data_IF_086810274853
#
_entry.id   IF_086810274853
#
_cell.length_a   1.000
_cell.length_b   1.000
_cell.length_c   1.000
_cell.angle_alpha   90.00
_cell.angle_beta   90.00
_cell.angle_gamma   90.00
#
_symmetry.space_group_name_H-M   'P 1'
#
loop_
_entity.id
_entity.type
_entity.pdbx_description
1 polymer ?
#
# COMPACT_ATOMS: atom_id res chain seq x y z
N UNK A 1 17.65 13.46 49.64
CA UNK A 1 17.90 13.52 48.37
C UNK A 1 16.59 13.33 47.97
N UNK A 2 15.29 14.26 47.86
CA UNK A 2 13.64 13.61 46.92
C UNK A 2 14.26 14.11 45.28
N UNK A 3 14.02 13.09 44.46
CA UNK A 3 13.94 13.31 43.10
C UNK A 3 12.12 13.49 42.93
N UNK A 4 11.88 15.01 42.74
CA UNK A 4 10.80 15.35 42.40
C UNK A 4 10.88 14.94 40.82
N UNK A 5 9.95 14.01 40.52
CA UNK A 5 9.63 13.38 39.13
C UNK A 5 8.66 14.60 38.26
N UNK A 6 9.03 14.69 37.50
CA UNK A 6 8.47 15.81 36.02
C UNK A 6 7.33 14.90 35.40
N UNK A 7 6.33 14.67 36.13
CA UNK A 7 5.07 14.55 34.99
C UNK A 7 4.93 15.47 34.14
N UNK A 8 5.46 14.61 33.16
CA UNK A 8 5.17 15.59 31.38
C UNK A 8 3.31 15.01 31.28
N UNK A 9 2.96 16.16 31.72
CA UNK A 9 1.44 16.14 31.11
C UNK A 9 1.59 16.02 29.19
N UNK A 10 1.58 15.20 28.86
CA UNK A 10 1.09 14.85 27.45
C UNK A 10 0.05 15.54 27.19
N UNK A 11 -0.39 16.89 26.40
CA UNK A 11 -1.93 17.00 25.87
C UNK A 11 -1.58 16.05 24.41
N UNK A 12 -2.02 15.21 24.66
CA UNK A 12 -2.91 13.92 23.65
C UNK A 12 -3.79 14.73 23.03
N UNK A 13 -3.76 15.45 21.81
CA UNK A 13 -5.03 16.01 21.99
C UNK A 13 -6.20 16.17 23.08
N UNK A 14 -6.91 17.66 22.27
CA UNK A 14 -7.69 18.30 22.99
C UNK A 14 -9.10 17.62 22.87
N UNK A 15 -9.17 16.20 22.92
CA UNK A 15 -10.40 15.07 22.73
C UNK A 15 -11.79 15.80 23.32
N UNK A 16 -12.72 14.92 22.87
CA UNK A 16 -14.25 15.51 23.34
C UNK A 16 -14.54 15.58 25.03
N UNK A 17 -14.58 16.97 25.47
CA UNK A 17 -15.30 16.51 26.99
C UNK A 17 -16.37 15.84 27.60
N UNK A 18 -16.54 15.02 28.50
CA UNK A 18 -17.72 14.59 28.38
C UNK A 18 -19.04 15.54 28.04
N UNK A 19 -18.82 16.39 29.22
CA UNK A 19 -19.59 17.48 29.04
C UNK A 19 -20.26 18.12 27.35
N UNK A 20 -19.10 18.51 26.43
CA UNK A 20 -19.32 18.79 25.38
C UNK A 20 -20.02 17.36 24.66
N UNK A 21 -19.77 16.55 24.79
CA UNK A 21 -20.49 15.37 24.12
C UNK A 21 -21.92 15.12 24.68
N UNK A 22 -22.59 15.84 25.82
CA UNK A 22 -23.58 15.72 26.32
C UNK A 22 -24.48 16.98 25.28
N UNK A 23 -23.67 18.04 25.59
CA UNK A 23 -24.44 19.07 24.46
C UNK A 23 -24.47 19.07 23.66
N UNK A 24 -23.68 18.31 22.90
CA UNK A 24 -23.40 17.97 21.41
C UNK A 24 -24.46 16.76 20.98
N UNK A 25 -24.85 16.11 21.76
CA UNK A 25 -25.99 14.75 22.13
C UNK A 25 -27.67 15.41 22.24
N UNK A 26 -27.01 16.77 22.80
CA UNK A 26 -28.80 17.13 23.44
C UNK A 26 -29.31 17.90 21.83
N UNK A 27 -28.01 18.45 21.08
CA UNK A 27 -28.44 19.34 19.78
C UNK A 27 -28.61 18.17 18.92
N UNK A 28 -28.39 17.01 19.09
CA UNK A 28 -28.26 16.15 17.63
C UNK A 28 -29.67 15.76 18.06
N UNK A 29 -30.40 15.23 19.24
CA UNK A 29 -31.74 15.24 19.54
C UNK A 29 -32.58 15.79 19.18
N UNK A 30 -32.31 17.47 19.75
CA UNK A 30 -33.26 18.28 19.54
C UNK A 30 -33.22 18.18 17.56
N UNK A 31 -32.20 18.38 16.91
CA UNK A 31 -31.97 19.09 15.16
C UNK A 31 -32.63 17.28 14.68
N UNK A 32 -32.54 16.48 14.97
CA UNK A 32 -32.59 15.08 14.56
C UNK A 32 -32.80 14.89 13.07
N UNK A 33 -30.83 15.49 12.48
CA UNK A 33 -30.75 15.62 11.30
C UNK A 33 -30.56 14.35 10.36
N UNK A 34 -30.85 13.05 11.16
CA UNK A 34 -31.47 11.91 10.47
C UNK A 34 -32.38 11.54 9.62
N UNK A 35 -33.17 12.77 10.43
CA UNK A 35 -35.22 12.85 9.36
C UNK A 35 -34.83 13.40 8.39
N UNK A 36 -33.78 14.32 7.90
CA UNK A 36 -33.58 15.06 6.73
C UNK A 36 -32.69 14.53 5.56
N UNK A 37 -32.03 13.19 6.36
CA UNK A 37 -31.21 12.40 5.50
C UNK A 37 -31.81 12.04 4.29
N UNK A 38 -31.15 12.56 3.29
CA UNK A 38 -31.57 12.10 1.22
C UNK A 38 -30.53 11.23 0.99
N UNK A 39 -30.21 10.23 1.81
CA UNK A 39 -30.04 9.12 1.25
C UNK A 39 -30.17 8.18 0.01
N UNK A 40 -29.81 7.41 -0.53
CA UNK A 40 -30.46 6.80 -1.68
C UNK A 40 -31.93 5.71 -1.03
N UNK A 41 -32.81 6.06 -1.65
CA UNK A 41 -34.17 4.77 -1.41
C UNK A 41 -34.44 4.33 -2.87
N UNK A 42 -33.83 4.71 -3.56
CA UNK A 42 -34.33 3.70 -4.68
C UNK A 42 -33.31 2.45 -4.89
N UNK A 43 -33.56 1.29 -5.34
CA UNK A 43 -32.41 0.38 -5.73
C UNK A 43 -31.37 0.49 -6.86
N UNK A 44 -31.41 2.26 -7.66
CA UNK A 44 -30.52 2.42 -8.84
C UNK A 44 -29.91 3.29 -7.96
N UNK A 45 -30.23 4.07 -7.13
CA UNK A 45 -29.33 4.75 -5.75
C UNK A 45 -28.53 4.11 -4.89
N UNK A 46 -29.27 3.15 -4.68
CA UNK A 46 -28.18 2.14 -3.55
C UNK A 46 -27.04 1.56 -4.42
N UNK A 47 -27.48 1.54 -5.81
CA UNK A 47 -26.30 0.88 -6.51
C UNK A 47 -25.05 1.36 -6.64
N UNK A 48 -25.20 2.88 -7.43
CA UNK A 48 -24.89 4.00 -7.17
C UNK A 48 -24.00 3.95 -6.23
N UNK A 49 -24.38 4.24 -4.94
CA UNK A 49 -23.77 4.34 -3.33
C UNK A 49 -22.80 3.25 -3.03
N UNK A 50 -23.16 2.28 -3.71
CA UNK A 50 -21.92 0.60 -3.58
C UNK A 50 -20.80 0.99 -3.85
N UNK A 51 -20.92 1.55 -5.10
CA UNK A 51 -20.03 2.12 -6.14
C UNK A 51 -19.12 2.69 -5.28
N UNK A 52 -19.03 3.85 -3.97
CA UNK A 52 -18.02 4.48 -3.31
C UNK A 52 -17.60 3.56 -2.68
N UNK A 53 -17.46 2.67 -2.48
CA UNK A 53 -16.24 1.25 -1.90
C UNK A 53 -15.24 1.58 -2.91
N UNK A 54 -15.36 1.65 -4.14
CA UNK A 54 -14.32 1.27 -5.49
C UNK A 54 -14.05 2.38 -5.70
N UNK A 55 -14.07 4.33 -4.76
CA UNK A 55 -13.80 5.13 -5.37
C UNK A 55 -12.63 5.84 -4.77
N UNK A 56 -12.25 4.75 -3.12
CA UNK A 56 -10.90 4.79 -2.71
C UNK A 56 -9.79 3.77 -3.21
N UNK A 57 -10.51 2.73 -4.09
CA UNK A 57 -9.68 1.77 -4.64
C UNK A 57 -8.53 0.78 -3.76
N UNK A 58 -7.41 0.52 -4.62
CA UNK A 58 -6.08 0.27 -3.86
C UNK A 58 -5.76 0.91 -2.97
N UNK A 59 -6.09 2.19 -2.35
CA UNK A 59 -5.17 3.04 -2.26
C UNK A 59 -5.34 2.99 -0.68
N UNK A 60 -6.12 1.95 -0.13
CA UNK A 60 -6.02 1.41 1.53
C UNK A 60 -4.85 0.90 1.75
N UNK A 61 -4.11 1.16 2.94
CA UNK A 61 -3.10 0.83 3.50
C UNK A 61 -2.15 -0.69 2.85
N UNK A 62 -3.03 -1.53 3.07
CA UNK A 62 -2.93 -2.67 3.13
C UNK A 62 -2.79 -3.34 1.70
N UNK A 63 -3.13 -2.57 1.08
CA UNK A 63 -2.98 -2.68 -0.78
C UNK A 63 -2.18 -1.66 -1.20
N UNK A 64 -1.32 -0.84 -0.93
CA UNK A 64 -0.43 0.00 -1.24
C UNK A 64 0.97 -0.93 -0.91
N UNK A 65 0.86 -1.61 0.06
CA UNK A 65 1.78 -2.48 1.29
C UNK A 65 2.26 -4.09 0.34
N UNK A 66 0.96 -4.33 -0.12
CA UNK A 66 1.12 -5.39 -1.00
C UNK A 66 1.77 -5.11 -2.46
N UNK A 67 0.99 -3.81 -2.91
CA UNK A 67 1.58 -3.69 -4.28
C UNK A 67 3.17 -3.27 -4.25
N UNK A 68 3.67 -2.71 -3.15
CA UNK A 68 5.00 -2.23 -2.71
C UNK A 68 6.10 -3.91 -2.89
N UNK A 69 5.12 -5.02 -2.15
CA UNK A 69 6.38 -6.23 -1.48
C UNK A 69 5.66 -6.99 -3.47
N UNK A 70 4.90 -7.00 -3.55
CA UNK A 70 5.16 -7.61 -4.97
C UNK A 70 5.94 -6.98 -6.11
N UNK A 71 6.32 -5.45 -6.52
CA UNK A 71 7.46 -4.61 -6.88
C UNK A 71 8.99 -5.19 -6.10
N UNK A 72 9.11 -5.35 -5.21
CA UNK A 72 9.97 -5.56 -4.55
C UNK A 72 10.79 -7.32 -4.97
N UNK A 73 9.23 -7.74 -5.07
CA UNK A 73 9.69 -9.89 -5.45
C UNK A 73 9.98 -9.94 -6.37
N UNK A 74 9.20 -8.92 -7.76
CA UNK A 74 9.43 -8.96 -9.13
C UNK A 74 10.88 -8.21 -9.56
N UNK A 75 11.70 -7.52 -8.72
CA UNK A 75 12.77 -6.91 -8.77
C UNK A 75 13.65 -7.69 -8.59
N UNK A 76 13.69 -8.68 -6.96
CA UNK A 76 14.73 -9.77 -6.71
C UNK A 76 14.60 -10.87 -8.04
N UNK A 77 13.39 -11.57 -8.54
CA UNK A 77 13.58 -12.49 -9.61
C UNK A 77 14.31 -12.00 -10.83
N UNK A 78 14.10 -10.83 -10.95
CA UNK A 78 14.60 -10.50 -12.18
C UNK A 78 16.16 -10.17 -11.97
N UNK A 79 16.93 -10.12 -10.69
CA UNK A 79 18.24 -9.65 -10.98
C UNK A 79 18.96 -11.25 -10.10
N UNK A 80 17.85 -12.42 -10.14
CA UNK A 80 18.32 -13.76 -9.79
C UNK A 80 18.54 -14.21 -11.32
N UNK A 81 17.51 -14.13 -11.98
CA UNK A 81 17.68 -14.67 -13.62
C UNK A 81 19.25 -13.72 -14.29
N UNK A 82 19.03 -12.61 -14.38
CA UNK A 82 20.44 -11.98 -14.52
C UNK A 82 21.33 -12.62 -14.06
N UNK A 83 21.87 -13.18 -12.78
CA UNK A 83 23.12 -13.14 -12.28
C UNK A 83 22.84 -14.68 -12.92
N UNK A 84 21.83 -15.61 -12.96
CA UNK A 84 21.89 -17.42 -13.47
C UNK A 84 22.61 -17.12 -14.78
N UNK A 85 22.09 -15.92 -15.36
CA UNK A 85 22.48 -15.36 -16.88
C UNK A 85 23.69 -15.23 -17.30
N UNK A 86 24.17 -14.66 -16.29
CA UNK A 86 25.74 -14.19 -16.29
C UNK A 86 26.66 -15.41 -15.78
N UNK A 87 26.48 -16.53 -14.75
CA UNK A 87 26.94 -17.83 -14.20
C UNK A 87 26.99 -18.72 -15.36
N UNK A 88 25.23 -19.27 -16.15
CA UNK A 88 25.75 -19.97 -17.46
C UNK A 88 26.71 -19.18 -18.56
N UNK A 89 26.40 -18.07 -19.08
CA UNK A 89 27.55 -17.54 -19.85
C UNK A 89 29.12 -17.98 -19.36
N UNK A 90 29.49 -17.50 -18.30
CA UNK A 90 30.33 -17.80 -17.89
C UNK A 90 30.82 -19.30 -18.03
N UNK A 91 29.98 -20.05 -17.46
CA UNK A 91 30.29 -21.80 -17.87
C UNK A 91 30.49 -22.25 -18.99
N UNK A 92 29.58 -21.55 -20.04
CA UNK A 92 29.89 -21.92 -21.17
C UNK A 92 31.19 -21.23 -21.83
N UNK A 93 31.70 -19.90 -21.43
CA UNK A 93 32.85 -19.69 -21.81
C UNK A 93 34.00 -20.37 -21.11
N UNK A 94 33.51 -21.06 -20.31
CA UNK A 94 35.06 -22.14 -19.80
C UNK A 94 35.04 -23.44 -20.27
N UNK A 95 34.01 -24.04 -20.67
CA UNK A 95 33.66 -25.45 -21.27
C UNK A 95 33.71 -25.49 -22.89
N UNK A 96 34.37 -23.69 -23.66
CA UNK A 96 34.70 -24.16 -25.10
C UNK A 96 36.18 -24.10 -25.33
N UNK A 97 36.86 -25.14 -25.84
CA UNK A 97 37.79 -25.51 -26.26
C UNK A 97 38.59 -24.15 -27.26
N UNK A 98 39.42 -23.86 -26.70
CA UNK A 98 40.90 -22.24 -26.85
C UNK A 98 41.58 -22.58 -28.33
N UNK A 99 40.73 -23.58 -29.12
CA UNK A 99 41.10 -23.96 -30.53
C UNK A 99 40.70 -23.47 -31.67
N UNK A 100 39.49 -23.17 -32.01
CA UNK A 100 38.66 -22.29 -32.88
C UNK A 100 37.97 -21.01 -32.35
N UNK A 101 39.27 -20.33 -33.45
CA UNK A 101 38.26 -18.57 -33.43
C UNK A 101 37.19 -18.50 -33.75
N UNK A 102 36.20 -18.07 -33.36
CA UNK A 102 34.58 -18.08 -33.51
C UNK A 102 34.72 -16.56 -34.90
N UNK A 103 33.91 -17.13 -35.46
CA UNK A 103 33.57 -15.95 -36.88
C UNK A 103 32.49 -15.00 -36.24
N UNK A 104 32.71 -13.82 -36.20
CA UNK A 104 32.08 -12.38 -34.84
C UNK A 104 30.61 -12.39 -35.65
N UNK A 105 29.82 -13.62 -36.70
CA UNK A 105 28.80 -13.15 -37.34
C UNK A 105 27.56 -14.52 -36.27
N UNK A 106 28.17 -15.22 -35.42
CA UNK A 106 27.38 -16.53 -35.04
C UNK A 106 26.20 -15.50 -34.12
N UNK A 107 26.30 -14.35 -33.26
CA UNK A 107 25.61 -13.79 -32.09
C UNK A 107 24.50 -12.58 -32.69
N UNK A 108 23.77 -12.54 -34.41
CA UNK A 108 23.16 -12.09 -34.59
C UNK A 108 22.09 -12.44 -34.93
N UNK A 109 21.43 -13.46 -34.41
CA UNK A 109 19.98 -14.09 -34.74
C UNK A 109 19.83 -14.79 -33.74
N UNK A 110 18.87 -14.37 -32.31
CA UNK A 110 18.12 -14.99 -31.66
C UNK A 110 17.63 -14.32 -30.36
#
# INVERSE_FOLDING_TARGET
MSFKSKVKSGVTSRGWPPERRRKQAERLRALKPWLKSTGPKTRTGKARAAQNAFKHGGRAVVMRKLAHMLALHHRLLRKIEADMQKSEASRLLSEFPLHSSPNPLFYRLL
#
